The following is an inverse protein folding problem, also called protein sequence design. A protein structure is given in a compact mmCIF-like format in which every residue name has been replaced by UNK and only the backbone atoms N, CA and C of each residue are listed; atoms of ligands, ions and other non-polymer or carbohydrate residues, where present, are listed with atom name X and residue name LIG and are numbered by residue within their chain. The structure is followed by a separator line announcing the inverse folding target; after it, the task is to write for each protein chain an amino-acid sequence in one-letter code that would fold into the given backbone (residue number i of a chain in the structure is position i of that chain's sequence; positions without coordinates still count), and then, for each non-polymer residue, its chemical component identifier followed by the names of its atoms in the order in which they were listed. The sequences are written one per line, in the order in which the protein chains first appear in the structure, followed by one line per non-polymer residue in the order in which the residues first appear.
data_IF_887576442700
#
_entry.id   IF_887576442700
#
_cell.length_a   1.000
_cell.length_b   1.000
_cell.length_c   1.000
_cell.angle_alpha   90.00
_cell.angle_beta   90.00
_cell.angle_gamma   90.00
#
_symmetry.space_group_name_H-M   'P 1'
#
loop_
_entity.id
_entity.type
_entity.pdbx_description
1 polymer ?
#
# COMPACT_ATOMS: atom_id res chain seq x y z
N UNK A 1 34.38 1.29 -14.58
CA UNK A 1 33.27 0.85 -14.06
C UNK A 1 32.37 2.24 -14.48
N UNK A 2 31.17 1.17 -14.88
CA UNK A 2 30.09 1.98 -15.34
C UNK A 2 28.90 2.50 -13.52
N UNK A 3 28.94 3.03 -13.45
CA UNK A 3 27.35 3.25 -12.14
C UNK A 3 26.63 4.06 -12.74
N UNK A 4 25.37 3.34 -12.83
CA UNK A 4 24.00 3.59 -13.02
C UNK A 4 23.46 4.63 -12.01
N UNK A 5 22.97 5.77 -12.14
CA UNK A 5 21.88 5.91 -10.52
C UNK A 5 20.56 6.79 -11.57
N UNK A 6 19.51 5.35 -10.81
CA UNK A 6 18.24 6.01 -10.59
C UNK A 6 17.64 7.25 -9.23
N UNK A 7 17.25 8.24 -10.34
CA UNK A 7 17.04 9.09 -9.15
C UNK A 7 15.86 9.36 -8.29
N UNK A 8 15.77 9.51 -7.23
CA UNK A 8 14.47 9.80 -5.96
C UNK A 8 13.76 10.84 -7.00
N UNK A 9 12.11 10.47 -7.16
CA UNK A 9 11.24 11.07 -7.59
C UNK A 9 9.76 10.53 -7.02
N UNK A 10 8.61 11.43 -7.37
CA UNK A 10 7.29 11.13 -6.35
C UNK A 10 6.67 11.30 -7.50
N UNK A 11 5.05 10.75 -7.51
CA UNK A 11 4.50 10.85 -8.52
C UNK A 11 3.24 11.05 -7.77
N UNK A 12 2.33 12.22 -8.15
CA UNK A 12 0.88 12.23 -7.58
C UNK A 12 -0.16 11.26 -8.03
N UNK A 13 -1.01 10.81 -7.42
CA UNK A 13 -2.26 9.77 -8.11
C UNK A 13 -3.54 10.62 -7.63
N UNK A 14 -4.65 9.70 -8.41
CA UNK A 14 -6.34 10.31 -8.47
C UNK A 14 -6.57 10.57 -7.12
N UNK A 15 -5.81 10.05 -5.74
CA UNK A 15 -5.94 10.08 -4.42
C UNK A 15 -5.29 10.80 -3.65
N UNK A 16 -6.01 11.32 -2.87
CA UNK A 16 -4.92 13.22 -2.35
C UNK A 16 -4.17 12.72 -1.52
N UNK A 17 -3.15 12.96 -1.38
CA UNK A 17 -2.36 12.76 -0.83
C UNK A 17 -1.80 11.72 -0.97
N UNK A 18 -1.72 10.28 -1.57
CA UNK A 18 -1.52 9.10 -1.90
C UNK A 18 0.26 9.37 -3.41
N UNK A 19 0.95 9.04 -2.87
CA UNK A 19 2.07 9.47 -3.59
C UNK A 19 2.85 7.79 -4.02
N UNK A 20 3.21 7.40 -5.34
CA UNK A 20 3.89 6.54 -5.68
C UNK A 20 5.53 7.15 -6.12
N UNK A 21 6.22 6.41 -5.03
CA UNK A 21 7.82 6.69 -5.01
C UNK A 21 8.42 5.69 -5.43
N UNK A 22 9.59 6.27 -6.60
CA UNK A 22 10.76 5.59 -6.82
C UNK A 22 11.74 5.84 -6.32
N UNK A 23 12.35 5.06 -5.59
CA UNK A 23 13.88 5.53 -4.64
C UNK A 23 14.94 5.69 -5.29
N UNK A 24 15.80 6.31 -5.16
CA UNK A 24 17.34 6.75 -5.49
C UNK A 24 17.65 4.99 -5.56
N UNK A 25 18.42 4.80 -6.63
CA UNK A 25 19.33 3.56 -6.71
C UNK A 25 20.35 3.80 -7.45
N UNK A 26 21.69 3.25 -6.93
CA UNK A 26 23.06 3.17 -7.47
C UNK A 26 23.01 1.92 -7.69
N UNK A 27 23.61 1.06 -8.84
CA UNK A 27 23.91 -0.12 -9.65
C UNK A 27 25.54 -0.17 -10.10
N UNK A 28 26.09 -0.98 -10.09
CA UNK A 28 27.35 -1.04 -9.70
C UNK A 28 27.28 -3.30 -9.79
N UNK A 29 28.81 -3.55 -10.43
CA UNK A 29 29.21 -4.70 -10.93
C UNK A 29 28.25 -5.64 -9.83
N UNK A 30 28.34 -5.19 -8.91
CA UNK A 30 27.88 -6.22 -7.22
C UNK A 30 26.75 -5.76 -6.94
N UNK A 31 25.89 -5.29 -7.42
CA UNK A 31 24.73 -4.81 -7.29
C UNK A 31 23.42 -3.68 -7.14
N UNK A 32 22.83 -4.00 -6.54
CA UNK A 32 22.17 -2.44 -6.04
C UNK A 32 22.10 -1.58 -4.75
N UNK A 33 22.52 -0.64 -4.17
CA UNK A 33 22.42 -0.15 -3.29
C UNK A 33 20.82 1.01 -3.60
N UNK A 34 19.90 0.64 -2.60
CA UNK A 34 18.49 1.55 -2.74
C UNK A 34 18.60 2.56 -1.18
N UNK A 35 18.15 3.63 -1.51
CA UNK A 35 17.90 4.59 -0.58
C UNK A 35 16.18 4.00 -0.11
N UNK A 36 16.67 3.34 0.79
CA UNK A 36 14.60 3.41 0.98
C UNK A 36 14.31 4.11 1.95
N UNK A 37 14.73 5.04 2.36
CA UNK A 37 13.94 6.30 3.56
C UNK A 37 15.38 7.21 3.49
N UNK A 38 15.09 8.27 3.09
CA UNK A 38 16.07 9.90 3.09
C UNK A 38 14.67 10.92 3.43
N UNK A 39 15.24 11.37 4.79
CA UNK A 39 14.28 12.27 5.64
C UNK A 39 14.05 13.47 4.22
N UNK A 40 14.89 14.03 4.17
CA UNK A 40 15.44 15.23 3.39
C UNK A 40 15.17 15.23 2.07
N UNK A 41 14.69 14.02 1.39
CA UNK A 41 14.18 13.63 -0.18
C UNK A 41 12.75 13.92 -0.22
N UNK A 42 12.21 13.26 0.97
CA UNK A 42 10.71 13.30 0.99
C UNK A 42 10.79 14.69 1.29
N UNK A 43 11.10 15.43 2.58
CA UNK A 43 10.92 17.41 2.55
C UNK A 43 11.50 17.97 1.67
N UNK A 44 12.19 17.62 0.39
CA UNK A 44 12.35 18.53 -0.66
C UNK A 44 11.60 18.15 -1.49
N UNK A 45 10.82 16.69 -1.78
CA UNK A 45 9.54 17.03 -2.27
C UNK A 45 8.33 16.76 -2.25
N UNK A 46 8.07 17.96 -0.87
CA UNK A 46 6.89 18.50 -0.22
C UNK A 46 6.11 17.02 0.30
N UNK A 47 6.56 16.03 0.87
CA UNK A 47 6.28 15.17 1.54
C UNK A 47 6.89 14.89 2.76
N UNK A 48 5.87 14.70 4.14
CA UNK A 48 6.19 15.53 5.51
C UNK A 48 5.49 13.93 5.83
N UNK A 49 6.22 12.49 5.54
CA UNK A 49 5.61 11.51 6.22
C UNK A 49 6.05 11.71 8.04
N UNK A 50 5.16 11.40 8.60
CA UNK A 50 5.81 11.22 10.22
C UNK A 50 7.08 10.67 11.15
N UNK A 51 7.66 10.83 12.27
CA UNK A 51 8.64 9.81 12.63
C UNK A 51 8.40 8.23 12.21
N UNK A 52 9.18 7.30 11.84
CA UNK A 52 8.58 6.08 11.50
C UNK A 52 8.14 5.45 13.16
N UNK A 53 7.47 4.91 13.90
CA UNK A 53 7.13 4.15 15.04
C UNK A 53 7.20 2.41 15.29
N UNK A 54 6.17 1.67 14.12
CA UNK A 54 6.59 0.82 13.71
C UNK A 54 6.98 0.38 12.30
N UNK A 55 7.78 -0.80 12.73
CA UNK A 55 7.94 -1.52 11.08
C UNK A 55 7.49 -3.28 10.66
N UNK A 56 6.64 -3.55 10.07
CA UNK A 56 6.38 -4.54 10.05
C UNK A 56 6.80 -4.93 8.25
N UNK A 57 7.67 -6.74 8.47
CA UNK A 57 7.71 -7.42 7.35
C UNK A 57 6.63 -8.47 7.25
N UNK A 58 5.92 -8.47 5.88
CA UNK A 58 5.07 -9.81 5.87
C UNK A 58 5.78 -10.67 4.52
N UNK A 59 5.48 -11.17 5.08
CA UNK A 59 5.67 -12.80 3.65
C UNK A 59 4.26 -13.34 3.63
N UNK A 60 3.91 -13.19 1.47
CA UNK A 60 2.58 -13.50 1.20
C UNK A 60 2.99 -14.30 0.38
N UNK A 61 2.47 -15.45 0.48
CA UNK A 61 2.52 -16.54 -0.97
C UNK A 61 1.79 -15.70 -2.13
N UNK A 62 1.87 -16.37 -3.05
CA UNK A 62 1.52 -15.95 -4.65
C UNK A 62 0.25 -16.05 -4.38
N UNK A 63 -1.22 -14.97 -4.95
CA UNK A 63 -2.23 -15.00 -5.40
C UNK A 63 -2.77 -14.69 -4.11
N UNK A 64 -2.05 -14.21 -2.98
CA UNK A 64 -2.82 -13.88 -1.54
C UNK A 64 -2.93 -12.64 -1.35
N UNK A 65 -3.87 -12.00 -0.94
CA UNK A 65 -4.50 -10.72 -1.11
C UNK A 65 -4.54 -10.54 0.76
N UNK A 66 -4.01 -9.48 0.93
CA UNK A 66 -4.17 -8.66 1.99
C UNK A 66 -5.03 -7.62 2.37
N UNK A 67 -6.22 -6.99 2.86
CA UNK A 67 -6.80 -5.99 2.67
C UNK A 67 -8.49 -5.98 2.31
N UNK A 68 -8.98 -4.66 2.12
CA UNK A 68 -8.60 -3.54 2.31
C UNK A 68 -8.29 -2.70 3.68
N UNK A 69 -7.56 -2.21 4.02
CA UNK A 69 -7.69 -1.70 5.54
C UNK A 69 -6.94 -0.73 5.33
N UNK A 70 -7.78 0.65 5.84
CA UNK A 70 -7.26 2.02 6.49
C UNK A 70 -7.26 1.88 8.03
N UNK A 71 -6.33 2.60 8.22
CA UNK A 71 -5.69 2.97 9.71
C UNK A 71 -5.74 4.49 10.43
N UNK A 72 -5.82 4.45 11.09
CA UNK A 72 -5.73 6.00 11.71
C UNK A 72 -4.19 6.34 11.86
N UNK A 73 -3.23 5.62 10.87
CA UNK A 73 -1.85 6.20 10.34
C UNK A 73 -1.52 6.49 9.24
N UNK A 74 -0.24 7.14 8.89
CA UNK A 74 0.12 7.24 7.80
C UNK A 74 1.17 5.91 7.46
N UNK A 75 1.26 5.20 6.10
CA UNK A 75 2.26 4.23 6.07
C UNK A 75 3.30 4.88 4.64
N UNK A 76 4.16 4.34 4.71
CA UNK A 76 5.40 4.24 3.96
C UNK A 76 5.40 2.93 3.80
N UNK A 77 4.73 1.72 2.50
CA UNK A 77 5.07 0.54 1.85
C UNK A 77 5.80 0.32 0.69
N UNK A 78 5.82 -0.71 0.58
CA UNK A 78 7.02 -1.57 0.00
C UNK A 78 7.04 -2.54 -0.40
N UNK A 79 7.78 -3.10 -1.23
CA UNK A 79 8.08 -4.55 -1.52
C UNK A 79 9.64 -4.61 -1.41
N UNK A 80 10.40 -5.49 -0.51
CA UNK A 80 11.48 -5.70 -0.28
C UNK A 80 12.14 -7.12 -1.23
N UNK A 81 11.28 -7.88 -1.70
CA UNK A 81 11.54 -8.81 -1.97
C UNK A 81 9.96 -9.16 -3.19
N UNK A 82 10.58 -9.38 -4.35
CA UNK A 82 9.21 -10.06 -5.39
C UNK A 82 8.13 -8.97 -5.99
N UNK A 83 7.17 -9.18 -5.91
CA UNK A 83 6.17 -7.90 -6.57
C UNK A 83 4.60 -8.15 -5.90
N UNK A 84 4.03 -7.13 -6.03
CA UNK A 84 3.02 -7.07 -5.72
C UNK A 84 2.24 -6.26 -6.46
N UNK A 85 0.66 -6.37 -6.72
CA UNK A 85 -0.57 -5.53 -7.60
C UNK A 85 -0.82 -4.88 -5.95
N UNK A 86 -0.58 -3.63 -5.75
CA UNK A 86 -1.29 -2.56 -4.72
C UNK A 86 -2.52 -2.13 -4.91
N UNK A 87 -3.50 -2.08 -4.25
CA UNK A 87 -5.08 -1.45 -4.52
C UNK A 87 -5.27 -0.22 -3.03
N UNK A 88 -5.24 0.46 -3.61
CA UNK A 88 -6.04 1.87 -2.52
C UNK A 88 -6.99 2.29 -2.91
N UNK A 89 -8.34 3.10 -1.83
CA UNK A 89 -9.44 3.39 -2.20
C UNK A 89 -9.32 4.22 -0.92
N UNK A 90 -9.84 5.22 -1.57
CA UNK A 90 -10.55 6.95 -0.91
C UNK A 90 -11.44 6.55 0.20
N UNK A 91 -11.14 6.13 1.52
CA UNK A 91 -12.82 5.98 2.55
C UNK A 91 -12.89 7.10 3.32
N UNK A 92 -11.89 7.92 3.11
CA UNK A 92 -12.19 9.64 4.12
C UNK A 92 -13.72 10.11 3.99
N UNK A 93 -14.41 10.41 4.63
CA UNK A 93 -15.87 10.51 3.85
C UNK A 93 -16.11 12.42 3.78
N UNK A 94 -14.56 13.19 4.67
CA UNK A 94 -14.64 14.76 3.64
C UNK A 94 -13.28 14.63 2.98
N UNK A 95 -12.44 13.80 2.30
CA UNK A 95 -11.77 13.83 1.47
C UNK A 95 -12.14 14.76 -0.17
N UNK A 96 -11.45 15.14 -0.89
CA UNK A 96 -12.13 15.77 -2.54
C UNK A 96 -12.24 14.47 -3.01
N UNK A 97 -10.99 13.46 -2.93
CA UNK A 97 -11.13 12.08 -3.75
C UNK A 97 -12.33 10.84 -3.00
N UNK A 98 -13.07 11.30 -2.17
CA UNK A 98 -13.65 10.31 -1.55
C UNK A 98 -14.06 8.97 -2.41
N UNK A 99 -14.22 7.88 -2.18
CA UNK A 99 -14.46 6.85 -3.17
C UNK A 99 -14.07 6.66 -4.49
N UNK A 100 -12.43 7.12 -4.44
CA UNK A 100 -11.58 6.85 -5.60
C UNK A 100 -10.66 5.67 -5.61
N UNK A 101 -10.32 4.83 -6.87
CA UNK A 101 -9.36 4.12 -6.43
C UNK A 101 -8.19 4.01 -7.13
N UNK A 102 -7.63 3.79 -6.84
CA UNK A 102 -5.75 3.50 -7.58
C UNK A 102 -5.01 2.31 -7.27
N UNK A 103 -4.65 1.58 -8.06
CA UNK A 103 -4.26 1.07 -8.57
C UNK A 103 -2.34 0.60 -9.10
N UNK A 104 -1.55 -0.19 -8.26
CA UNK A 104 0.19 0.63 -8.45
C UNK A 104 1.00 -0.91 -7.99
N UNK A 105 1.09 -1.31 -9.50
CA UNK A 105 2.39 -2.48 -9.39
C UNK A 105 3.66 -1.85 -8.64
N UNK A 106 4.13 -3.02 -7.50
CA UNK A 106 4.61 -2.58 -6.74
C UNK A 106 5.99 -3.45 -7.06
N UNK A 107 7.11 -3.03 -7.66
CA UNK A 107 8.16 -3.38 -7.52
C UNK A 107 9.56 -3.21 -6.77
N UNK A 108 10.67 -3.72 -6.40
CA UNK A 108 11.73 -3.38 -5.26
C UNK A 108 11.94 -2.18 -6.00
N UNK A 109 12.15 -0.88 -5.34
CA UNK A 109 12.60 0.34 -5.82
C UNK A 109 10.98 1.37 -6.07
N UNK A 110 10.23 0.66 -5.69
CA UNK A 110 8.38 1.18 -5.63
C UNK A 110 8.40 1.09 -4.41
N UNK A 111 7.74 2.50 -3.84
CA UNK A 111 7.13 2.80 -2.37
C UNK A 111 5.55 3.69 -2.45
N UNK A 112 5.03 3.59 -2.14
CA UNK A 112 3.71 4.49 -1.95
C UNK A 112 3.80 4.52 -0.26
N UNK A 113 3.28 6.12 -0.69
CA UNK A 113 2.96 6.73 0.72
C UNK A 113 1.53 6.98 0.85
N UNK A 114 0.93 5.93 1.92
CA UNK A 114 -0.58 6.01 2.13
C UNK A 114 -0.63 7.10 3.59
N UNK A 115 -1.89 8.26 2.82
CA UNK A 115 -2.42 9.13 3.86
C UNK A 115 -3.35 8.11 4.96
N UNK A 116 -3.24 8.71 6.22
CA UNK A 116 -4.55 8.15 6.85
C UNK A 116 -5.63 8.19 6.60
N UNK A 117 -6.33 7.16 6.80
CA UNK A 117 -8.03 6.55 6.37
C UNK A 117 -7.73 6.04 4.78
N UNK A 118 -6.83 6.47 4.07
CA UNK A 118 -7.17 5.74 2.89
C UNK A 118 -6.80 3.78 3.19
N UNK A 119 -7.48 3.63 2.68
CA UNK A 119 -7.75 1.72 2.48
C UNK A 119 -6.61 1.50 1.29
N UNK A 120 -5.94 0.51 2.07
CA UNK A 120 -4.49 -0.27 1.13
C UNK A 120 -4.17 -1.69 1.29
N UNK A 121 -4.54 -2.32 0.46
CA UNK A 121 -4.07 -4.09 -0.18
C UNK A 121 -3.23 -4.15 -1.23
N UNK A 122 -2.81 -5.36 -0.80
CA UNK A 122 -2.35 -5.79 -2.32
C UNK A 122 -2.38 -7.11 -2.27
N UNK A 123 -1.90 -7.57 -3.59
CA UNK A 123 -1.97 -9.23 -4.10
C UNK A 123 -0.60 -9.26 -4.45
N UNK A 124 0.01 -10.40 -4.10
CA UNK A 124 1.17 -11.10 -3.99
C UNK A 124 1.40 -12.15 -5.54
N UNK A 125 2.14 -10.74 -6.27
CA UNK A 125 2.12 -11.62 -7.78
C UNK A 125 3.64 -12.16 -8.24
N UNK A 126 4.14 -12.42 -7.17
CA UNK A 126 6.12 -13.10 -7.49
C UNK A 126 5.43 -14.65 -7.91
N UNK A 127 6.12 -15.44 -8.48
CA UNK A 127 5.77 -16.71 -8.81
C UNK A 127 6.38 -17.75 -7.12
N UNK A 128 6.77 -16.90 -6.29
CA UNK A 128 6.95 -17.67 -5.32
C UNK A 128 6.15 -16.70 -3.94
N UNK A 129 7.19 -16.42 -2.88
CA UNK A 129 6.67 -14.90 -2.11
C UNK A 129 6.82 -13.92 -2.33
N UNK A 130 6.26 -13.04 -1.80
CA UNK A 130 6.52 -11.72 -1.99
C UNK A 130 7.12 -10.88 -0.46
N UNK A 131 7.83 -10.55 -0.32
CA UNK A 131 8.07 -9.64 1.06
C UNK A 131 7.47 -8.07 0.73
N UNK A 132 6.61 -7.65 1.77
CA UNK A 132 6.05 -6.80 2.39
C UNK A 132 6.51 -5.87 3.31
N UNK A 133 6.80 -4.90 3.03
CA UNK A 133 7.60 -3.76 3.95
C UNK A 133 6.41 -2.37 4.51
N UNK A 134 5.73 -2.32 5.79
CA UNK A 134 5.17 -1.36 6.23
C UNK A 134 6.05 -0.28 6.92
N UNK A 135 6.06 0.56 7.14
CA UNK A 135 6.56 1.73 7.78
C UNK A 135 5.62 2.47 8.38
N UNK A 136 5.06 2.61 9.35
CA UNK A 136 3.64 3.21 10.07
C UNK A 136 4.12 4.59 11.10
N UNK A 137 3.20 5.91 10.63
CA UNK A 137 3.78 6.80 12.00
C UNK A 137 3.37 6.79 13.25
N UNK A 138 3.04 5.56 14.12
CA UNK A 138 2.00 5.29 14.95
C UNK A 138 2.01 3.67 15.01
N UNK A 139 2.12 3.39 16.49
CA UNK A 139 2.44 2.01 16.73
C UNK A 139 0.61 1.17 16.82
N UNK A 140 0.45 0.13 16.25
CA UNK A 140 -0.09 -0.62 16.16
C UNK A 140 -1.60 -1.03 17.48
N UNK A 141 -2.28 -0.83 17.89
CA UNK A 141 -2.79 -1.24 19.24
C UNK A 141 -4.15 -1.70 18.86
N UNK A 142 -4.62 -2.78 19.78
CA UNK A 142 -5.91 -2.99 19.99
C UNK A 142 -7.00 -1.73 20.32
N UNK A 143 -8.36 -1.68 19.34
CA UNK A 143 -8.83 -0.79 19.57
C UNK A 143 -8.78 0.45 18.52
N UNK A 144 -7.31 0.60 18.11
CA UNK A 144 -6.88 1.46 16.64
C UNK A 144 -8.44 2.09 15.82
N UNK A 145 -8.74 3.21 15.93
CA UNK A 145 -9.80 3.06 14.99
C UNK A 145 -9.55 2.66 13.12
N UNK A 146 -10.11 2.64 12.49
CA UNK A 146 -9.85 2.33 11.53
C UNK A 146 -10.84 1.25 10.48
N UNK A 147 -10.85 1.33 9.52
CA UNK A 147 -12.07 0.48 8.43
C UNK A 147 -11.34 -0.43 7.67
N UNK A 148 -12.09 -1.29 7.19
CA UNK A 148 -11.66 -2.58 6.20
C UNK A 148 -13.13 -2.55 5.18
N UNK A 149 -12.36 -2.57 3.51
CA UNK A 149 -13.17 -3.22 2.96
C UNK A 149 -13.16 -4.67 2.14
N UNK A 150 -14.07 -4.66 2.05
CA UNK A 150 -13.45 -6.04 1.31
C UNK A 150 -13.32 -6.01 -0.24
N UNK A 151 -11.88 -6.62 -0.47
CA UNK A 151 -11.57 -6.36 -1.87
C UNK A 151 -12.26 -6.99 -2.88
N UNK A 152 -13.39 -7.90 -3.13
CA UNK A 152 -14.27 -8.17 -3.93
C UNK A 152 -15.93 -7.52 -4.30
N UNK A 153 -15.76 -5.85 -3.46
CA UNK A 153 -16.53 -4.94 -3.91
C UNK A 153 -16.29 -4.98 -5.02
N UNK A 154 -17.76 -5.07 -6.05
CA UNK A 154 -17.88 -5.07 -7.08
C UNK A 154 -17.53 -3.14 -7.58
N UNK A 155 -17.96 -2.39 -6.87
CA UNK A 155 -18.01 -1.45 -7.19
C UNK A 155 -16.85 -0.36 -7.71
N UNK A 156 -15.53 -1.17 -6.83
CA UNK A 156 -14.28 -0.43 -6.57
C UNK A 156 -13.56 -0.89 -8.07
N UNK A 157 -14.40 -1.99 -8.58
CA UNK A 157 -13.58 -2.01 -10.33
C UNK A 157 -12.22 -2.82 -10.25
N UNK A 158 -11.83 -3.31 -9.36
CA UNK A 158 -10.30 -3.69 -8.83
C UNK A 158 -9.92 -5.12 -9.97
N UNK A 159 -9.12 -4.53 -11.06
CA UNK A 159 -8.88 -5.75 -11.58
C UNK A 159 -7.38 -6.53 -11.25
N UNK A 160 -7.66 -7.57 -10.36
CA UNK A 160 -7.29 -7.99 -9.81
C UNK A 160 -6.13 -9.13 -10.09
N UNK A 161 -5.00 -8.65 -10.88
CA UNK A 161 -4.16 -9.88 -11.97
C UNK A 161 -4.50 -11.46 -11.46
N UNK A 162 -4.15 -12.01 -10.56
CA UNK A 162 -4.68 -13.23 -10.20
C UNK A 162 -6.06 -13.51 -9.77
N UNK A 163 -7.19 -13.88 -10.19
CA UNK A 163 -8.51 -14.50 -9.82
C UNK A 163 -8.27 -15.02 -8.30
N UNK A 164 -9.36 -14.49 -7.62
CA UNK A 164 -9.45 -14.52 -5.84
C UNK A 164 -10.73 -15.72 -6.11
N UNK A 165 -10.09 -16.96 -5.27
CA UNK A 165 -11.27 -18.28 -5.12
C UNK A 165 -11.67 -17.44 -3.68
N UNK A 166 -12.57 -17.17 -3.56
CA UNK A 166 -13.60 -16.42 -2.49
C UNK A 166 -13.67 -17.87 -1.57
N UNK A 167 -13.22 -18.53 -1.71
CA UNK A 167 -13.26 -20.29 -1.07
C UNK A 167 -11.85 -20.30 -0.68
N UNK A 168 -10.61 -19.92 -0.89
CA UNK A 168 -9.51 -20.22 -0.50
C UNK A 168 -9.04 -19.03 0.32
N UNK A 169 -9.08 -20.07 1.69
CA UNK A 169 -8.22 -19.37 2.66
C UNK A 169 -7.45 -18.51 2.78
N UNK A 170 -6.48 -19.61 2.11
CA UNK A 170 -4.69 -19.10 1.67
C UNK A 170 -4.55 -17.89 0.64
N UNK A 171 -5.12 -17.70 -0.10
CA UNK A 171 -5.41 -17.15 -0.73
C UNK A 171 -6.74 -15.23 -0.07
N UNK A 172 -7.62 -15.40 0.29
CA UNK A 172 -8.20 -14.51 0.87
C UNK A 172 -8.54 -14.76 2.43
N UNK A 173 -8.48 -14.00 3.55
CA UNK A 173 -8.53 -14.04 4.46
C UNK A 173 -10.24 -14.53 4.92
N UNK A 174 -11.33 -14.62 5.79
CA UNK A 174 -12.68 -15.00 6.13
C UNK A 174 -12.88 -13.16 6.57
N UNK A 175 -11.68 -12.77 7.70
CA UNK A 175 -12.08 -11.60 7.91
C UNK A 175 -11.98 -10.28 6.79
N UNK A 176 -11.15 -10.09 5.71
CA UNK A 176 -10.97 -9.54 4.14
C UNK A 176 -12.66 -10.24 3.66
N UNK A 177 -13.12 -11.25 3.18
CA UNK A 177 -13.57 -11.54 2.83
C UNK A 177 -14.98 -11.02 3.73
N UNK A 178 -15.46 -11.17 4.28
CA UNK A 178 -16.88 -10.92 5.60
C UNK A 178 -16.63 -8.87 6.00
N UNK A 179 -15.63 -8.23 5.13
CA UNK A 179 -15.58 -6.79 5.39
C UNK A 179 -16.84 -5.64 4.54
N UNK A 180 -17.00 -4.55 5.09
CA UNK A 180 -18.04 -4.49 4.46
C UNK A 180 -17.39 -3.49 2.76
N UNK A 181 -18.53 -3.28 2.12
CA UNK A 181 -18.23 -2.61 0.87
C UNK A 181 -18.28 -1.27 0.84
N UNK A 182 -17.46 -0.33 -0.01
CA UNK A 182 -17.34 0.87 0.16
C UNK A 182 -18.42 1.54 1.03
N UNK A 183 -19.87 1.71 -0.10
CA UNK A 183 -20.75 2.09 0.38
C UNK A 183 -21.42 2.10 2.11
N UNK A 184 -21.08 0.86 2.24
CA UNK A 184 -21.58 0.75 4.00
C UNK A 184 -20.39 1.65 4.14
N UNK A 185 -19.37 1.49 4.46
CA UNK A 185 -18.30 1.88 5.21
C UNK A 185 -18.18 3.32 5.18
N UNK A 186 -18.75 4.62 4.30
CA UNK A 186 -19.06 5.98 4.17
C UNK A 186 -20.48 6.37 4.67
N UNK A 187 -21.89 5.10 4.53
CA UNK A 187 -22.96 4.93 4.90
C UNK A 187 -22.43 5.40 6.83
N UNK A 188 -21.80 4.98 7.12
CA UNK A 188 -21.82 4.06 8.65
C UNK A 188 -20.73 5.67 8.72
N UNK A 189 -19.83 6.30 8.22
CA UNK A 189 -19.08 7.19 8.84
C UNK A 189 -19.60 8.93 8.59
N UNK A 190 -20.62 8.51 7.93
CA UNK A 190 -21.65 9.96 7.42
C UNK A 190 -22.53 10.06 8.40
N UNK A 191 -22.87 9.47 9.11
CA UNK A 191 -23.84 9.85 10.67
C UNK A 191 -23.11 9.78 11.71
#
# INVERSE_FOLDING_TARGET
MTTRIDAFRTETTAIDGLHVIRMKQIHDERGTIREFFRASAMTDAGLHPGPWRQLNLTETSHGAVRGLHGEAMTKLVSVVQGSVFGAYVDARPNSPTVGAVVTVEIEVGTQVLVPQGVCNGFQSTSDGVSQYLYCFDEEWRPGMSGVGITPLDPRLAIKWPIPIDAANRGQLSQKDLDAPTLASVLASLGN
#
